data_IF_380951511112
#
_entry.id   IF_380951511112
#
_cell.length_a   1.000
_cell.length_b   1.000
_cell.length_c   1.000
_cell.angle_alpha   90.00
_cell.angle_beta   90.00
_cell.angle_gamma   90.00
#
_symmetry.space_group_name_H-M   'P 1'
#
loop_
_entity.id
_entity.type
_entity.pdbx_description
1 polymer ?
#
# COMPACT_ATOMS: atom_id res chain seq x y z
N UNK A 1 20.29 -2.97 -43.85
CA UNK A 1 19.46 -3.00 -43.18
C UNK A 1 19.03 -3.98 -41.95
N UNK A 2 19.74 -5.39 -41.79
CA UNK A 2 19.71 -5.92 -41.02
C UNK A 2 20.24 -5.22 -39.20
N UNK A 3 21.49 -4.23 -39.01
CA UNK A 3 21.90 -4.36 -37.89
C UNK A 3 20.06 -3.12 -37.57
N UNK A 4 19.35 -2.45 -37.75
CA UNK A 4 18.33 -1.95 -37.35
C UNK A 4 17.37 -2.75 -37.29
N UNK A 5 17.06 -3.56 -37.32
CA UNK A 5 16.21 -4.35 -37.11
C UNK A 5 16.89 -4.98 -35.35
N UNK A 6 18.10 -5.05 -35.75
CA UNK A 6 18.26 -5.29 -34.42
C UNK A 6 18.11 -4.59 -33.26
N UNK A 7 18.83 -3.65 -33.62
CA UNK A 7 18.61 -2.72 -32.65
C UNK A 7 17.14 -2.40 -32.20
N UNK A 8 16.29 -2.10 -32.97
CA UNK A 8 14.79 -2.02 -32.68
C UNK A 8 14.28 -3.22 -31.97
N UNK A 9 14.81 -4.26 -31.74
CA UNK A 9 14.27 -5.87 -31.53
C UNK A 9 15.21 -5.41 -30.23
N UNK A 10 16.46 -5.56 -29.74
CA UNK A 10 16.87 -4.72 -28.31
C UNK A 10 16.37 -3.68 -27.60
N UNK A 11 15.96 -2.72 -28.39
CA UNK A 11 15.23 -2.03 -27.51
C UNK A 11 13.65 -2.27 -27.47
N UNK A 12 13.12 -2.69 -27.91
CA UNK A 12 11.67 -2.96 -27.61
C UNK A 12 11.96 -4.05 -26.30
N UNK A 13 13.04 -5.21 -26.33
CA UNK A 13 13.05 -6.50 -25.08
C UNK A 13 13.50 -5.65 -23.77
N UNK A 14 14.44 -4.27 -24.21
CA UNK A 14 14.80 -3.81 -23.15
C UNK A 14 13.62 -2.58 -22.77
N UNK A 15 12.51 -2.35 -23.57
CA UNK A 15 11.42 -1.07 -23.21
C UNK A 15 10.45 -2.33 -22.29
N UNK A 16 10.17 -3.69 -22.89
CA UNK A 16 9.31 -4.30 -22.19
C UNK A 16 9.58 -5.11 -20.64
N UNK A 17 11.44 -5.08 -20.74
CA UNK A 17 11.82 -5.63 -18.98
C UNK A 17 11.54 -4.92 -18.32
N UNK A 18 11.69 -3.71 -19.22
CA UNK A 18 11.89 -2.14 -17.94
C UNK A 18 10.10 -1.72 -17.42
N UNK A 19 9.39 -2.02 -18.65
CA UNK A 19 7.76 -1.64 -18.36
C UNK A 19 7.60 -2.99 -17.55
N UNK A 20 7.81 -4.15 -17.34
CA UNK A 20 7.68 -5.16 -16.94
C UNK A 20 8.30 -5.43 -14.69
N UNK A 21 9.15 -4.89 -15.20
CA UNK A 21 9.82 -4.03 -13.90
C UNK A 21 8.93 -2.64 -13.42
N UNK A 22 8.25 -1.79 -14.00
CA UNK A 22 7.57 -0.87 -13.83
C UNK A 22 6.32 -1.18 -12.50
N UNK A 23 5.31 -2.52 -12.89
CA UNK A 23 4.61 -2.84 -12.35
C UNK A 23 4.82 -3.21 -10.97
N UNK A 24 5.73 -2.20 -10.09
CA UNK A 24 6.16 -2.99 -8.98
C UNK A 24 5.04 -2.79 -7.63
N UNK A 25 4.95 -3.79 -6.98
CA UNK A 25 4.05 -4.07 -5.87
C UNK A 25 4.69 -3.65 -4.74
N UNK A 26 4.45 -2.41 -4.03
CA UNK A 26 5.35 -2.51 -2.36
C UNK A 26 3.69 -3.14 -1.43
N UNK A 27 4.35 -3.41 -0.15
CA UNK A 27 3.78 -3.67 1.05
C UNK A 27 4.13 -3.11 1.74
N UNK A 28 3.02 -2.24 2.76
CA UNK A 28 3.24 -1.81 4.16
C UNK A 28 2.40 -2.58 4.93
N UNK A 29 3.35 -3.09 5.92
CA UNK A 29 3.20 -4.04 7.58
C UNK A 29 3.35 -2.90 8.31
N UNK A 30 2.48 -3.32 9.45
CA UNK A 30 2.23 -2.53 10.07
C UNK A 30 1.46 -2.95 11.82
N UNK A 31 1.57 -2.17 12.55
CA UNK A 31 0.56 -2.54 13.71
C UNK A 31 -0.02 -1.11 14.36
N UNK A 32 -1.30 -1.36 14.02
CA UNK A 32 -2.52 0.01 14.38
C UNK A 32 -2.39 0.45 14.99
N UNK A 33 -1.72 1.78 15.50
CA UNK A 33 -1.29 2.62 16.78
C UNK A 33 -2.99 3.51 16.78
N UNK A 34 -3.66 3.17 18.38
CA UNK A 34 -4.51 4.39 18.88
C UNK A 34 -4.26 5.48 19.51
N UNK A 35 -3.20 5.82 20.05
CA UNK A 35 -3.08 6.98 20.74
C UNK A 35 -1.41 7.75 20.53
N UNK A 36 -1.07 7.08 19.49
CA UNK A 36 0.49 7.49 19.27
C UNK A 36 0.92 8.72 18.40
N UNK A 37 2.13 9.71 18.30
CA UNK A 37 1.89 11.09 17.53
C UNK A 37 2.42 10.58 15.82
N UNK A 38 2.81 9.24 15.83
CA UNK A 38 2.77 9.03 14.12
C UNK A 38 2.34 7.54 14.19
N UNK A 39 1.98 7.22 13.20
CA UNK A 39 1.33 5.50 12.71
C UNK A 39 0.63 5.58 11.55
N UNK A 40 0.02 3.93 11.65
CA UNK A 40 -1.10 3.58 10.59
C UNK A 40 -2.10 3.26 11.41
N UNK A 41 -3.41 4.18 11.26
CA UNK A 41 -4.22 3.62 11.61
C UNK A 41 -5.29 2.81 10.38
N UNK A 42 -5.97 1.51 10.87
CA UNK A 42 -6.96 1.14 10.24
C UNK A 42 -8.46 1.00 10.65
N UNK A 43 -9.11 1.61 10.06
CA UNK A 43 -10.49 1.97 10.28
C UNK A 43 -11.50 0.87 9.26
N UNK A 44 -12.85 0.32 9.77
CA UNK A 44 -13.47 -0.41 8.88
C UNK A 44 -14.85 -0.26 9.04
N UNK A 45 -15.50 0.24 7.97
CA UNK A 45 -16.80 0.81 7.66
C UNK A 45 -17.66 -0.59 7.33
N UNK A 46 -19.04 -0.53 7.75
CA UNK A 46 -19.75 -1.24 7.49
C UNK A 46 -20.96 -0.38 6.75
N UNK A 47 -20.97 -0.63 5.10
CA UNK A 47 -22.31 -0.05 4.31
C UNK A 47 -23.47 -0.82 4.26
N UNK A 48 -24.11 -0.37 5.04
CA UNK A 48 -25.58 -1.28 5.09
C UNK A 48 -26.68 -0.82 4.11
N UNK A 49 -26.57 0.37 3.61
CA UNK A 49 -27.86 1.01 3.26
C UNK A 49 -27.31 0.88 1.83
N UNK A 50 -27.01 0.40 0.80
CA UNK A 50 -26.83 0.50 -0.65
C UNK A 50 -25.93 -1.01 -0.60
N UNK A 51 -26.59 -2.04 -0.40
CA UNK A 51 -26.28 -3.58 -1.34
C UNK A 51 -25.42 -4.43 -0.36
N UNK A 52 -24.70 -3.93 0.67
CA UNK A 52 -23.81 -4.56 1.82
C UNK A 52 -22.24 -4.51 1.36
N UNK A 53 -21.47 -4.37 1.89
CA UNK A 53 -20.26 -3.93 1.50
C UNK A 53 -18.93 -3.38 2.99
N UNK A 54 -18.20 -3.41 2.67
CA UNK A 54 -16.67 -2.99 3.96
C UNK A 54 -15.95 -2.46 3.09
N UNK A 55 -15.75 -1.20 3.83
CA UNK A 55 -14.86 -0.28 3.31
C UNK A 55 -13.80 -0.47 5.11
N UNK A 56 -12.49 -0.40 3.94
CA UNK A 56 -11.45 -0.55 4.80
C UNK A 56 -10.21 1.24 4.83
N UNK A 57 -10.74 1.69 5.77
CA UNK A 57 -9.73 3.04 5.24
C UNK A 57 -8.32 2.48 6.30
N UNK A 58 -7.33 2.65 5.34
CA UNK A 58 -5.78 3.16 6.13
C UNK A 58 -5.27 4.32 5.86
N UNK A 59 -4.79 4.91 7.36
CA UNK A 59 -3.98 5.89 7.44
C UNK A 59 -2.98 6.23 7.85
N UNK A 60 -1.97 6.38 7.09
CA UNK A 60 -0.87 6.99 7.51
C UNK A 60 -0.87 8.60 8.14
N UNK A 61 0.36 8.38 9.38
CA UNK A 61 0.01 10.34 9.61
C UNK A 61 1.15 10.20 10.61
N UNK A 62 1.13 11.47 11.02
CA UNK A 62 2.30 12.11 12.16
C UNK A 62 1.32 13.17 12.48
N UNK A 63 0.92 13.45 13.82
CA UNK A 63 1.19 14.60 14.63
C UNK A 63 1.72 15.63 15.29
N UNK A 64 1.79 16.88 15.29
CA UNK A 64 2.55 17.79 15.67
C UNK A 64 2.71 17.58 17.41
N UNK A 65 3.91 17.26 18.13
CA UNK A 65 4.43 17.13 19.29
C UNK A 65 3.28 18.01 20.17
N UNK A 66 2.84 17.10 20.99
CA UNK A 66 2.21 17.54 22.29
C UNK A 66 0.59 18.30 21.78
N UNK A 67 0.08 17.81 20.51
CA UNK A 67 -1.71 18.46 19.65
C UNK A 67 -2.00 17.20 19.24
N UNK A 68 -3.04 17.71 18.66
CA UNK A 68 -3.87 16.65 17.67
C UNK A 68 -3.82 16.71 16.32
N UNK A 69 -2.77 18.28 16.01
CA UNK A 69 -2.85 18.78 14.65
C UNK A 69 -2.03 17.45 13.79
N UNK A 70 -2.37 17.05 12.86
CA UNK A 70 -1.60 16.01 11.77
C UNK A 70 -1.10 16.83 11.02
N UNK A 71 0.35 16.59 10.79
CA UNK A 71 1.75 17.65 10.06
C UNK A 71 1.80 16.55 8.69
N UNK A 72 1.16 15.52 8.98
CA UNK A 72 0.97 14.63 7.27
C UNK A 72 0.08 13.96 7.43
N UNK A 73 -1.00 13.60 6.88
CA UNK A 73 -1.97 12.70 6.44
C UNK A 73 -1.96 12.34 5.04
N UNK A 74 -2.41 10.63 5.00
CA UNK A 74 -2.17 9.97 3.56
C UNK A 74 -3.02 9.01 4.14
N UNK A 75 -4.21 8.92 3.35
CA UNK A 75 -5.35 7.93 3.53
C UNK A 75 -5.51 7.01 2.51
N UNK A 76 -5.49 6.03 2.24
CA UNK A 76 -5.77 4.74 1.51
C UNK A 76 -7.26 4.17 1.97
N UNK A 77 -7.71 3.60 0.91
CA UNK A 77 -8.94 3.24 0.69
C UNK A 77 -8.84 1.49 0.08
N UNK A 78 -9.34 0.38 1.02
CA UNK A 78 -9.71 -1.10 0.21
C UNK A 78 -11.35 -0.82 0.37
N UNK A 79 -11.57 -0.94 -0.54
CA UNK A 79 -13.34 -0.77 -0.55
C UNK A 79 -13.72 -2.50 -1.06
N UNK A 80 -14.12 -3.41 0.00
CA UNK A 80 -14.76 -4.74 -0.21
C UNK A 80 -16.82 -4.55 -0.41
N UNK A 81 -17.36 -3.70 -1.41
CA UNK A 81 -18.18 -3.75 -2.56
C UNK A 81 -18.65 -4.74 -2.72
N UNK A 82 -19.69 -5.83 -3.05
CA UNK A 82 -19.94 -6.56 -4.18
C UNK A 82 -19.37 -6.30 -5.73
N UNK A 83 -19.72 -5.02 -5.87
CA UNK A 83 -19.23 -4.76 -7.34
C UNK A 83 -17.40 -4.24 -7.29
N UNK A 84 -17.19 -4.35 -6.51
CA UNK A 84 -14.96 -4.28 -6.15
C UNK A 84 -14.71 -6.09 -6.72
N UNK A 85 -15.70 -6.64 -7.49
CA UNK A 85 -14.74 -8.17 -7.69
C UNK A 85 -13.04 -8.40 -7.83
N UNK A 86 -12.68 -7.33 -8.60
CA UNK A 86 -11.71 -7.87 -9.37
C UNK A 86 -10.27 -7.25 -8.39
N UNK A 87 -10.67 -6.93 -6.90
CA UNK A 87 -9.85 -7.23 -6.54
C UNK A 87 -9.30 -7.34 -4.95
N UNK A 88 -9.70 -8.80 -4.79
CA UNK A 88 -10.48 -9.26 -3.11
C UNK A 88 -8.91 -9.34 -1.99
N UNK A 89 -9.26 -8.85 -1.24
CA UNK A 89 -7.82 -9.11 -0.13
C UNK A 89 -7.50 -10.70 -0.21
N UNK A 90 -6.18 -10.82 0.43
CA UNK A 90 -5.74 -11.84 0.14
C UNK A 90 -4.87 -12.57 1.02
N UNK A 91 -4.96 -13.77 1.41
CA UNK A 91 -4.30 -14.30 2.53
C UNK A 91 -2.74 -14.80 2.37
N UNK A 92 -2.00 -15.11 2.52
CA UNK A 92 -0.53 -15.68 2.08
C UNK A 92 0.35 -15.88 3.33
N UNK A 93 1.29 -16.85 2.78
CA UNK A 93 2.17 -17.30 3.99
C UNK A 93 3.17 -15.95 4.35
N UNK A 94 3.33 -16.10 5.84
CA UNK A 94 4.33 -14.77 6.18
C UNK A 94 5.27 -15.13 5.44
N UNK A 95 6.09 -16.53 4.92
CA UNK A 95 6.98 -16.19 3.91
C UNK A 95 7.32 -15.76 2.62
N UNK A 96 6.13 -15.21 2.34
CA UNK A 96 5.97 -14.39 1.00
C UNK A 96 6.56 -13.01 1.30
N UNK A 97 6.60 -12.52 2.77
CA UNK A 97 7.43 -11.09 3.30
C UNK A 97 8.59 -10.74 2.92
N UNK A 98 9.66 -12.15 2.77
CA UNK A 98 11.32 -12.17 2.52
C UNK A 98 10.85 -11.86 1.01
N UNK A 99 9.96 -12.09 -0.13
CA UNK A 99 10.53 -11.89 -1.17
C UNK A 99 9.91 -10.46 -2.02
N UNK A 100 9.45 -9.67 -0.81
CA UNK A 100 8.50 -8.54 -2.07
C UNK A 100 9.39 -7.43 -1.42
N UNK A 101 8.74 -6.33 -2.48
CA UNK A 101 9.17 -4.79 -1.39
C UNK A 101 8.38 -4.37 -0.20
N UNK A 102 8.98 -4.78 0.82
CA UNK A 102 8.31 -4.47 2.27
C UNK A 102 8.87 -3.19 3.03
N UNK A 103 7.89 -2.56 3.47
CA UNK A 103 7.88 -1.51 4.28
C UNK A 103 7.39 -1.91 5.71
N UNK A 104 7.90 -2.05 6.34
CA UNK A 104 7.54 -2.25 8.02
C UNK A 104 7.56 -0.93 8.05
N UNK A 105 6.46 -0.43 8.61
CA UNK A 105 5.98 0.64 9.37
C UNK A 105 6.54 1.27 10.71
N UNK A 106 6.21 0.36 11.46
CA UNK A 106 6.74 0.11 12.70
C UNK A 106 7.97 0.63 12.98
N UNK A 107 9.01 0.61 11.89
CA UNK A 107 10.56 0.53 11.48
C UNK A 107 11.06 2.26 11.50
N UNK A 108 9.58 3.08 10.93
CA UNK A 108 9.97 4.27 10.72
C UNK A 108 10.35 5.26 11.31
N UNK A 109 11.35 5.81 11.43
CA UNK A 109 11.52 6.64 12.62
C UNK A 109 12.51 8.11 12.10
N UNK A 110 11.88 9.06 12.19
CA UNK A 110 12.15 10.11 11.97
C UNK A 110 11.39 10.95 10.82
N UNK A 111 11.41 12.16 10.91
CA UNK A 111 10.53 13.12 9.71
C UNK A 111 10.86 12.64 8.37
N UNK A 112 12.54 12.85 8.11
CA UNK A 112 13.00 12.73 6.71
C UNK A 112 12.82 10.85 6.10
N UNK A 113 12.53 9.92 6.79
CA UNK A 113 12.57 8.99 6.71
C UNK A 113 11.13 8.85 6.60
N UNK A 114 10.01 8.78 7.64
CA UNK A 114 8.53 9.06 7.28
C UNK A 114 8.58 9.49 5.52
N UNK A 115 8.94 11.03 5.13
CA UNK A 115 8.48 11.65 3.75
C UNK A 115 9.43 10.60 2.61
N UNK A 116 10.50 9.84 3.08
CA UNK A 116 10.81 9.19 2.40
C UNK A 116 10.70 7.67 1.93
N UNK A 117 10.11 7.50 2.52
CA UNK A 117 9.42 5.90 2.81
C UNK A 117 7.72 6.07 1.93
N UNK A 118 7.09 7.65 2.55
CA UNK A 118 5.89 7.69 1.39
C UNK A 118 6.34 7.98 0.22
N UNK A 119 7.18 8.32 -0.08
CA UNK A 119 7.30 8.93 -1.60
C UNK A 119 7.95 7.36 -2.14
N UNK A 120 8.32 6.29 -1.78
CA UNK A 120 8.88 5.35 -2.14
C UNK A 120 7.79 4.51 -2.22
N UNK A 121 6.97 4.31 -1.36
CA UNK A 121 5.10 3.86 -1.41
C UNK A 121 4.52 3.91 -2.43
N UNK A 122 4.26 5.67 -2.61
CA UNK A 122 3.75 6.49 -3.92
C UNK A 122 4.61 6.00 -5.40
N UNK A 123 6.03 5.49 -5.25
CA UNK A 123 6.57 5.53 -6.54
C UNK A 123 6.20 3.46 -7.29
N UNK A 124 5.17 2.93 -6.43
CA UNK A 124 4.93 1.57 -7.24
C UNK A 124 3.15 2.30 -6.89
N UNK A 125 3.47 0.89 -8.41
CA UNK A 125 2.24 1.30 -9.38
C UNK A 125 0.83 0.26 -8.64
N UNK A 126 1.20 -0.56 -7.57
CA UNK A 126 0.37 -1.29 -6.44
C UNK A 126 0.79 -1.26 -5.37
N UNK A 127 -0.27 -0.34 -4.49
CA UNK A 127 0.26 -0.89 -2.96
C UNK A 127 -0.81 -1.98 -2.59
N UNK A 128 -0.20 -2.72 -0.86
CA UNK A 128 -1.23 -3.34 -0.28
C UNK A 128 -1.02 -2.58 0.99
N UNK A 129 -1.38 -3.31 1.34
CA UNK A 129 -2.05 -2.69 3.23
C UNK A 129 -1.84 -3.98 3.92
N UNK A 130 -0.93 -4.38 5.14
CA UNK A 130 -1.29 -5.75 6.08
C UNK A 130 -0.73 -5.09 7.35
N UNK A 131 -1.95 -4.84 8.14
CA UNK A 131 -2.34 -5.21 9.16
C UNK A 131 -1.46 -6.59 10.25
N UNK A 132 -0.78 -6.15 11.15
CA UNK A 132 -0.60 -7.16 11.88
C UNK A 132 -1.25 -7.39 12.86
N UNK A 133 -2.82 -6.95 13.21
CA UNK A 133 -3.21 -7.86 14.55
C UNK A 133 -4.55 -8.09 13.62
N UNK A 134 -4.36 -8.38 12.31
CA UNK A 134 -5.41 -9.07 11.57
C UNK A 134 -4.72 -10.30 10.76
N UNK A 135 -3.04 -10.40 11.50
CA UNK A 135 -2.38 -11.51 10.66
C UNK A 135 -2.24 -12.68 11.99
N UNK A 136 -1.96 -14.27 11.54
CA UNK A 136 -1.95 -15.00 12.24
C UNK A 136 0.06 -15.38 12.83
N UNK A 137 -0.47 -16.45 12.99
CA UNK A 137 1.15 -17.03 13.27
C UNK A 137 1.73 -17.13 11.93
N UNK A 138 1.19 -17.89 11.04
CA UNK A 138 1.54 -18.90 9.56
C UNK A 138 1.54 -17.75 8.35
N UNK A 139 0.36 -17.03 8.27
CA UNK A 139 -0.51 -16.21 7.48
C UNK A 139 -0.49 -14.57 7.81
N UNK A 140 -0.23 -14.01 6.46
CA UNK A 140 -0.90 -12.26 6.39
C UNK A 140 -1.96 -12.37 5.78
N UNK A 141 -2.69 -11.01 5.76
CA UNK A 141 -3.75 -10.70 5.32
C UNK A 141 -3.39 -9.56 4.52
N UNK A 142 -3.70 -9.42 3.15
CA UNK A 142 -3.10 -8.49 2.13
C UNK A 142 -4.09 -7.80 1.72
N UNK A 143 -4.45 -6.37 2.23
CA UNK A 143 -5.23 -5.38 1.48
C UNK A 143 -4.81 -4.63 0.56
N UNK A 144 -5.39 -4.95 -1.36
CA UNK A 144 -4.92 -3.99 -2.26
C UNK A 144 -5.69 -2.75 -1.58
N UNK A 145 -4.53 -1.21 -2.02
CA UNK A 145 -5.26 -0.08 -1.58
C UNK A 145 -4.45 0.90 -2.51
N UNK A 146 -5.64 1.94 -2.34
CA UNK A 146 -5.98 2.85 -3.52
C UNK A 146 -5.65 3.93 -2.31
N UNK A 147 -4.70 5.53 -3.13
CA UNK A 147 -4.65 6.20 -2.44
C UNK A 147 -5.82 7.33 -2.54
N UNK A 148 -6.41 7.75 -1.68
CA UNK A 148 -7.48 8.49 -1.50
C UNK A 148 -7.37 9.75 -1.85
N UNK A 149 -7.65 10.31 -2.65
CA UNK A 149 -7.50 12.04 -3.61
C UNK A 149 -8.96 12.65 -3.32
N UNK A 150 -9.22 13.74 -2.45
CA UNK A 150 -10.30 14.56 -2.80
C UNK A 150 -10.49 14.77 -4.14
N UNK A 151 -11.71 14.50 -4.09
CA UNK A 151 -12.51 14.85 -5.70
C UNK A 151 -12.64 16.30 -5.36
N UNK A 152 -12.48 17.51 -5.85
CA UNK A 152 -13.00 18.83 -6.02
C UNK A 152 -14.30 18.90 -6.38
#
# INVERSE_FOLDING_TARGET
>A
MLMKKFILLYLFTLCTVLCAYSQSAVYVIFTPIESDTKGVEHSVFNIHNLGGGVVHIFTIFELAKNTRKKLYFYRFEYDNRKDNVDNPFQVKSKDFLNSVNLVDWDLVEGKTNVESKFKYIMSHDKIYFIDQNESTNDSVKIYPVKRWVPKY
#
